data_IF_948397289791
#
_entry.id   IF_948397289791
#
_cell.length_a   1.000
_cell.length_b   1.000
_cell.length_c   1.000
_cell.angle_alpha   90.00
_cell.angle_beta   90.00
_cell.angle_gamma   90.00
#
_symmetry.space_group_name_H-M   'P 1'
#
loop_
_entity.id
_entity.type
_entity.pdbx_description
1 polymer ?
#
# COMPACT_ATOMS: atom_id res chain seq x y z
N UNK A 1 -5.40 -8.56 -10.25
CA UNK A 1 -4.49 -9.22 -9.42
C UNK A 1 -4.65 -8.56 -8.60
N UNK A 2 -3.78 -7.49 -8.33
CA UNK A 2 -3.51 -6.95 -6.88
C UNK A 2 -4.55 -6.89 -5.60
N UNK A 3 -5.86 -6.65 -5.91
CA UNK A 3 -6.86 -6.75 -5.16
C UNK A 3 -7.34 -7.82 -4.43
N UNK A 4 -6.97 -9.10 -5.05
CA UNK A 4 -7.52 -10.60 -5.16
C UNK A 4 -6.37 -11.01 -3.89
N UNK A 5 -5.05 -10.22 -4.10
CA UNK A 5 -4.02 -10.68 -2.74
C UNK A 5 -4.28 -9.88 -1.54
N UNK A 6 -5.02 -8.69 -1.86
CA UNK A 6 -5.06 -7.75 -0.37
C UNK A 6 -6.25 -8.93 0.68
N UNK A 7 -7.34 -9.82 -0.29
CA UNK A 7 -8.36 -9.83 1.05
C UNK A 7 -8.27 -11.52 1.59
N UNK A 8 -6.75 -12.25 1.28
CA UNK A 8 -6.67 -13.46 1.12
C UNK A 8 -5.87 -13.64 2.51
N UNK A 9 -5.70 -12.49 3.39
CA UNK A 9 -4.83 -12.17 4.34
C UNK A 9 -5.70 -12.26 6.08
N UNK A 10 -5.38 -12.95 7.28
CA UNK A 10 -6.16 -12.91 8.65
C UNK A 10 -4.76 -12.49 9.43
N UNK A 11 -4.42 -11.83 10.69
CA UNK A 11 -4.29 -11.24 11.46
C UNK A 11 -2.99 -12.35 11.60
N UNK A 12 -2.97 -13.61 11.81
CA UNK A 12 -1.61 -14.67 11.72
C UNK A 12 -0.56 -14.46 10.52
N UNK A 13 -0.90 -14.29 9.13
CA UNK A 13 -0.52 -14.12 8.17
C UNK A 13 0.01 -12.82 7.61
N UNK A 14 0.14 -11.89 8.68
CA UNK A 14 0.50 -11.04 7.71
C UNK A 14 2.12 -10.54 8.06
N UNK A 15 2.50 -11.42 8.88
CA UNK A 15 4.22 -11.27 8.45
C UNK A 15 4.72 -11.57 7.54
N UNK A 16 3.80 -13.05 7.26
CA UNK A 16 4.64 -13.58 6.09
C UNK A 16 4.42 -12.90 4.83
N UNK A 17 2.96 -11.75 5.02
CA UNK A 17 2.70 -11.48 3.17
C UNK A 17 4.07 -10.46 3.67
N UNK A 18 4.12 -9.61 4.63
CA UNK A 18 5.44 -8.54 4.42
C UNK A 18 6.23 -8.90 4.14
N UNK A 19 6.75 -10.19 4.57
CA UNK A 19 8.02 -10.69 4.07
C UNK A 19 7.92 -11.41 2.20
N UNK A 20 6.80 -11.59 2.23
CA UNK A 20 6.85 -12.01 0.65
C UNK A 20 6.90 -10.91 -0.39
N UNK A 21 5.77 -9.54 0.36
CA UNK A 21 5.99 -8.03 -0.53
C UNK A 21 7.31 -7.75 -0.33
N UNK A 22 8.21 -7.86 0.71
CA UNK A 22 9.85 -7.22 0.59
C UNK A 22 10.77 -8.15 -0.41
N UNK A 23 10.43 -9.71 -0.49
CA UNK A 23 11.03 -10.58 -1.52
C UNK A 23 10.97 -9.89 -3.03
N UNK A 24 9.23 -9.72 -3.22
CA UNK A 24 8.92 -9.37 -4.44
C UNK A 24 9.26 -7.92 -4.76
N UNK A 25 9.09 -6.74 -4.33
CA UNK A 25 9.82 -5.70 -4.24
C UNK A 25 11.55 -5.64 -4.65
N UNK A 26 12.10 -6.82 -4.25
CA UNK A 26 13.50 -7.14 -4.98
C UNK A 26 13.51 -7.78 -5.89
N UNK A 27 13.29 -8.34 -6.56
CA UNK A 27 12.80 -9.14 -8.10
C UNK A 27 11.95 -8.58 -9.37
N UNK A 28 11.15 -7.28 -8.85
CA UNK A 28 10.45 -6.96 -9.41
C UNK A 28 10.70 -6.08 -10.57
N UNK A 29 10.44 -6.17 -11.85
CA UNK A 29 11.24 -5.43 -12.84
C UNK A 29 10.58 -3.69 -12.43
N UNK A 30 11.33 -3.01 -13.57
CA UNK A 30 11.78 -1.55 -13.12
C UNK A 30 10.07 -1.35 -13.72
N UNK A 31 9.65 -0.19 -13.64
CA UNK A 31 7.97 -0.12 -13.97
C UNK A 31 6.92 -0.99 -13.33
N UNK A 32 7.11 -1.93 -12.50
CA UNK A 32 6.30 -2.59 -11.58
C UNK A 32 6.36 -2.20 -9.52
N UNK A 33 7.47 -1.65 -10.02
CA UNK A 33 8.06 -1.09 -8.46
C UNK A 33 6.77 -0.48 -7.99
N UNK A 34 6.32 0.86 -8.64
CA UNK A 34 5.19 1.62 -7.93
C UNK A 34 4.29 1.19 -7.40
N UNK A 35 3.49 0.34 -7.32
CA UNK A 35 2.37 -0.64 -7.16
C UNK A 35 2.36 -1.28 -6.14
N UNK A 36 3.29 -1.86 -5.75
CA UNK A 36 4.15 -2.84 -4.50
C UNK A 36 4.36 -2.01 -3.63
N UNK A 37 5.21 -0.86 -3.96
CA UNK A 37 5.61 0.22 -2.69
C UNK A 37 4.87 1.41 -2.06
N UNK A 38 3.58 1.28 -2.97
CA UNK A 38 2.22 1.51 -2.49
C UNK A 38 1.71 1.44 -1.59
N UNK A 39 1.32 -0.05 -1.75
CA UNK A 39 0.89 -0.90 -0.67
C UNK A 39 1.87 -0.75 0.25
N UNK A 40 2.71 -1.19 0.58
CA UNK A 40 4.03 -1.16 1.84
C UNK A 40 4.16 0.08 2.69
N UNK A 41 3.81 0.90 2.03
CA UNK A 41 3.54 2.35 2.62
C UNK A 41 2.58 2.50 2.80
N UNK A 42 0.91 1.83 2.81
CA UNK A 42 -0.37 2.02 3.52
C UNK A 42 -0.05 1.35 5.03
N UNK A 43 0.34 -0.03 4.50
CA UNK A 43 0.52 -0.84 5.73
C UNK A 43 1.19 -0.30 6.72
N UNK A 44 3.02 -0.21 6.43
CA UNK A 44 3.78 0.61 7.47
C UNK A 44 3.11 1.81 8.42
N UNK A 45 2.41 2.53 7.59
CA UNK A 45 1.73 3.80 8.00
C UNK A 45 0.49 3.35 8.85
N UNK A 46 -0.19 2.65 8.68
CA UNK A 46 -1.21 1.89 10.04
C UNK A 46 -0.50 0.99 11.10
N UNK A 47 0.68 0.70 11.18
CA UNK A 47 1.27 -0.19 11.86
C UNK A 47 1.73 0.91 13.00
N UNK A 48 2.36 2.00 12.34
CA UNK A 48 3.13 3.42 12.98
C UNK A 48 4.53 3.42 12.72
N UNK A 49 4.97 2.77 11.44
CA UNK A 49 6.04 2.94 11.19
C UNK A 49 6.25 3.94 10.10
N UNK A 50 6.19 5.16 10.52
CA UNK A 50 6.18 6.40 9.47
C UNK A 50 7.19 6.49 8.57
N UNK A 51 8.24 5.99 9.09
CA UNK A 51 9.39 6.27 8.73
C UNK A 51 9.65 5.80 7.42
N UNK A 52 9.22 4.40 7.66
CA UNK A 52 9.13 3.18 6.36
C UNK A 52 8.17 3.50 5.62
N UNK A 53 7.04 3.88 5.81
CA UNK A 53 5.94 4.12 5.05
C UNK A 53 6.37 5.62 3.92
N UNK A 54 6.88 6.29 4.69
CA UNK A 54 8.08 7.11 3.50
C UNK A 54 8.97 6.90 2.64
N UNK A 55 9.67 6.11 3.23
CA UNK A 55 10.49 5.61 2.05
C UNK A 55 10.00 4.17 1.17
N UNK A 56 8.81 4.04 1.45
CA UNK A 56 7.86 3.09 0.60
C UNK A 56 7.45 4.40 -0.49
N UNK A 57 7.10 5.55 -0.52
CA UNK A 57 6.59 6.57 -1.02
C UNK A 57 7.51 6.77 -2.20
N UNK A 58 8.44 7.08 -1.67
CA UNK A 58 9.95 7.73 -2.18
C UNK A 58 10.64 6.74 -3.27
N UNK A 59 10.56 5.37 -2.75
CA UNK A 59 10.92 3.96 -3.67
C UNK A 59 9.84 3.71 -4.85
N UNK A 60 8.38 4.27 -4.24
CA UNK A 60 7.15 4.27 -5.55
C UNK A 60 7.28 5.29 -6.75
N UNK A 61 7.54 6.49 -6.13
CA UNK A 61 7.84 7.70 -7.35
C UNK A 61 9.36 7.25 -7.91
N UNK A 62 9.97 7.40 -7.32
CA UNK A 62 11.65 6.76 -8.23
C UNK A 62 11.08 5.83 -9.14
N UNK A 63 10.27 5.14 -9.01
CA UNK A 63 9.94 4.16 -10.11
C UNK A 63 8.63 4.75 -11.40
N UNK A 64 7.69 5.59 -10.79
CA UNK A 64 7.00 5.91 -11.08
C UNK A 64 6.65 7.44 -10.65
N UNK A 65 6.71 8.15 -11.11
CA UNK A 65 6.44 9.91 -10.39
C UNK A 65 5.17 10.36 -10.46
N UNK A 66 4.22 10.00 -11.73
CA UNK A 66 3.16 10.26 -11.94
C UNK A 66 1.97 9.25 -11.04
N UNK A 67 2.87 8.08 -10.32
CA UNK A 67 1.65 6.81 -9.64
C UNK A 67 0.66 7.70 -8.74
N UNK A 68 -0.42 7.40 -8.83
CA UNK A 68 -1.89 8.40 -8.29
C UNK A 68 -1.92 8.06 -6.89
N UNK A 69 -1.41 6.71 -6.35
CA UNK A 69 -1.90 6.12 -5.20
C UNK A 69 -0.59 6.59 -4.07
N UNK A 70 0.67 6.76 -5.21
CA UNK A 70 1.76 7.21 -4.14
C UNK A 70 2.00 8.85 -4.08
N UNK A 71 1.50 9.41 -5.06
CA UNK A 71 0.69 11.04 -4.55
C UNK A 71 0.13 10.88 -3.51
N UNK A 72 -1.13 10.51 -3.43
CA UNK A 72 -2.31 10.40 -2.74
C UNK A 72 -1.35 10.04 -1.22
N UNK A 73 -0.67 9.12 -0.87
CA UNK A 73 -0.51 8.63 0.17
C UNK A 73 0.64 9.38 0.86
N UNK A 74 1.54 10.04 -0.24
CA UNK A 74 2.11 11.08 0.30
C UNK A 74 1.48 12.21 0.93
N UNK A 75 0.45 12.97 0.39
CA UNK A 75 -0.60 14.10 0.83
C UNK A 75 -1.15 13.58 2.25
N UNK A 76 -1.31 12.53 2.74
CA UNK A 76 -2.08 12.05 3.48
C UNK A 76 -0.64 11.67 4.92
N UNK A 77 0.31 11.40 4.70
CA UNK A 77 1.21 11.12 5.35
C UNK A 77 1.63 12.63 5.69
N UNK A 78 2.06 13.58 4.76
CA UNK A 78 2.21 14.65 5.03
C UNK A 78 1.35 15.79 6.03
N UNK A 79 0.28 15.10 5.63
CA UNK A 79 -0.82 16.31 6.61
C UNK A 79 -1.12 15.73 7.93
N UNK A 80 -0.57 14.84 8.44
CA UNK A 80 0.04 13.66 9.91
C UNK A 80 -1.39 13.24 10.30
N UNK A 81 -2.36 12.72 9.03
CA UNK A 81 -3.42 11.70 9.77
C UNK A 81 -3.26 10.59 10.93
N UNK A 82 -3.88 10.66 11.69
CA UNK A 82 -3.58 9.87 12.78
C UNK A 82 -3.94 8.07 11.89
N UNK A 83 -2.95 6.98 12.95
CA UNK A 83 -3.15 5.69 11.73
C UNK A 83 -4.40 5.45 11.60
N UNK A 84 -5.02 5.53 12.79
CA UNK A 84 -6.60 4.82 13.00
C UNK A 84 -7.29 5.44 12.35
N UNK A 85 -7.20 6.56 11.57
CA UNK A 85 -8.12 7.36 10.81
C UNK A 85 -7.95 6.98 9.54
N UNK A 86 -6.52 6.37 9.35
CA UNK A 86 -5.83 5.87 7.96
C UNK A 86 -6.86 4.75 7.63
N UNK A 87 -6.83 3.80 8.61
CA UNK A 87 -7.00 2.49 8.60
C UNK A 87 -8.37 2.54 8.85
N UNK A 88 -9.29 3.08 9.16
CA UNK A 88 -10.50 3.30 9.24
C UNK A 88 -11.21 3.88 7.12
N UNK A 89 -10.42 5.32 6.79
CA UNK A 89 -10.57 5.09 5.68
C UNK A 89 -10.40 4.16 4.86
N UNK A 90 -9.21 3.33 4.78
CA UNK A 90 -9.04 2.03 4.19
C UNK A 90 -10.21 1.14 4.09
N UNK A 91 -10.38 0.78 5.24
CA UNK A 91 -11.32 -0.03 5.58
C UNK A 91 -12.77 0.41 4.48
N UNK A 92 -13.65 1.54 4.65
CA UNK A 92 -14.44 2.15 3.97
C UNK A 92 -14.44 2.28 2.64
N UNK A 93 -12.61 2.44 1.59
CA UNK A 93 -12.68 2.10 0.43
C UNK A 93 -12.73 0.68 -0.31
N UNK A 94 -12.24 -0.36 0.58
CA UNK A 94 -11.74 -1.49 0.21
C UNK A 94 -13.00 -2.35 -0.11
N UNK A 95 -14.10 -2.49 0.45
CA UNK A 95 -15.64 -2.41 -0.49
C UNK A 95 -15.78 -1.89 -1.90
N UNK A 96 -15.65 -0.50 -1.83
CA UNK A 96 -16.10 0.18 -2.97
C UNK A 96 -15.14 -0.02 -4.12
N UNK A 97 -13.63 -0.20 -4.07
CA UNK A 97 -12.88 -0.74 -5.17
C UNK A 97 -12.82 -2.29 -5.56
N UNK A 98 -13.91 -2.96 -4.30
CA UNK A 98 -14.06 -4.25 -4.54
C UNK A 98 -15.18 -4.24 -6.05
N UNK A 99 -16.28 -3.40 -5.33
CA UNK A 99 -17.20 -3.28 -5.85
C UNK A 99 -17.28 -2.71 -7.99
N UNK A 100 -16.05 -1.70 -7.77
CA UNK A 100 -15.53 -1.29 -8.96
C UNK A 100 -14.96 -2.26 -9.86
N UNK A 101 -14.99 -3.59 -9.01
CA UNK A 101 -13.32 -4.62 -10.08
C UNK A 101 -14.21 -5.86 -10.05
N UNK A 102 -15.42 -6.30 -9.46
CA UNK A 102 -16.10 -7.38 -9.91
C UNK A 102 -17.59 -7.50 -10.08
N UNK A 103 -17.83 -5.83 -10.08
CA UNK A 103 -18.91 -5.67 -10.28
C UNK A 103 -19.59 -5.50 -11.82
N UNK A 104 -19.38 -6.39 -12.50
CA UNK A 104 -19.52 -7.00 -14.30
C UNK A 104 -19.84 -8.18 -14.37
#
# INVERSE_FOLDING_TARGET
>A
MRDFALGSHDANTLDTYAVMWRYLMRIAPCGYIAPLASLLAAVSYESGAGALAQHCIDRALADNGGYSLATLLRRVFSAGWPPEAFATLRAELHPKVCASIFGR
#
